data_IF_438273925828
#
_entry.id   IF_438273925828
#
_cell.length_a   1.000
_cell.length_b   1.000
_cell.length_c   1.000
_cell.angle_alpha   90.00
_cell.angle_beta   90.00
_cell.angle_gamma   90.00
#
_symmetry.space_group_name_H-M   'P 1'
#
loop_
_entity.id
_entity.type
_entity.pdbx_description
1 polymer ?
#
# COMPACT_ATOMS: atom_id res chain seq x y z
N UNK A 1 -6.82 39.76 -10.18
CA UNK A 1 -6.91 39.87 -9.06
C UNK A 1 -8.23 39.17 -8.69
N UNK A 2 -9.47 39.28 -9.98
CA UNK A 2 -10.20 38.61 -9.61
C UNK A 2 -10.04 36.64 -9.73
N UNK A 3 -9.20 36.48 -10.65
CA UNK A 3 -9.73 35.20 -11.13
C UNK A 3 -8.58 33.82 -10.11
N UNK A 4 -7.79 34.42 -9.42
CA UNK A 4 -6.74 33.71 -8.37
C UNK A 4 -8.02 33.71 -6.95
N UNK A 5 -8.79 34.95 -6.58
CA UNK A 5 -9.51 34.55 -5.67
C UNK A 5 -10.81 33.99 -6.24
N UNK A 6 -11.31 33.91 -7.23
CA UNK A 6 -12.38 32.92 -7.50
C UNK A 6 -11.66 31.25 -7.55
N UNK A 7 -10.29 31.10 -7.85
CA UNK A 7 -9.83 29.57 -7.69
C UNK A 7 -9.67 29.41 -6.25
N UNK A 8 -8.54 30.32 -5.42
CA UNK A 8 -8.95 29.92 -4.05
C UNK A 8 -10.29 29.68 -3.56
N UNK A 9 -11.21 30.54 -3.36
CA UNK A 9 -12.43 30.81 -3.10
C UNK A 9 -13.26 29.07 -3.16
N UNK A 10 -13.22 28.26 -4.47
CA UNK A 10 -13.61 27.70 -5.06
C UNK A 10 -12.85 25.97 -4.35
N UNK A 11 -11.48 26.05 -4.78
CA UNK A 11 -10.89 25.06 -4.08
C UNK A 11 -11.06 25.25 -2.51
N UNK A 12 -11.67 26.19 -1.65
CA UNK A 12 -11.80 26.22 -0.16
C UNK A 12 -13.23 25.59 0.17
N UNK A 13 -13.86 25.54 -0.75
CA UNK A 13 -15.05 25.15 -0.43
C UNK A 13 -14.95 23.68 -0.84
N UNK A 14 -14.64 23.26 -2.06
CA UNK A 14 -14.12 22.10 -2.01
C UNK A 14 -13.78 21.13 -0.64
N UNK A 15 -12.37 21.77 -0.22
CA UNK A 15 -11.75 21.27 1.08
C UNK A 15 -12.88 20.59 1.93
N UNK A 16 -13.43 22.32 2.01
CA UNK A 16 -14.77 22.08 3.72
C UNK A 16 -15.66 20.98 2.87
N UNK A 17 -16.29 20.45 1.96
CA UNK A 17 -17.39 20.11 1.66
C UNK A 17 -16.82 18.09 1.61
N UNK A 18 -15.51 17.89 0.61
CA UNK A 18 -15.40 16.85 0.96
C UNK A 18 -13.83 16.44 2.02
N UNK A 19 -13.21 17.66 2.26
CA UNK A 19 -11.79 16.83 3.20
C UNK A 19 -10.64 17.82 2.62
N UNK A 20 -9.61 18.27 3.80
CA UNK A 20 -8.58 18.41 3.14
C UNK A 20 -7.87 17.54 2.35
N UNK A 21 -7.07 18.34 1.16
CA UNK A 21 -6.47 17.18 0.05
C UNK A 21 -7.64 17.06 -1.41
N UNK A 22 -9.03 17.11 -1.08
CA UNK A 22 -9.80 16.51 -2.19
C UNK A 22 -9.92 17.52 -3.59
N UNK A 23 -8.70 18.68 -3.36
CA UNK A 23 -8.84 19.41 -4.38
C UNK A 23 -7.33 19.68 -4.47
N UNK A 24 -6.47 19.85 -5.06
CA UNK A 24 -4.82 19.95 -5.47
C UNK A 24 -4.17 20.55 -6.87
N UNK A 25 -3.33 21.71 -6.56
CA UNK A 25 -2.70 22.02 -7.47
C UNK A 25 -1.70 20.45 -7.93
N UNK A 26 -1.33 20.08 -9.41
CA UNK A 26 -0.94 19.26 -9.55
C UNK A 26 0.57 19.15 -9.60
N UNK A 27 1.00 20.47 -9.30
CA UNK A 27 2.35 20.59 -9.04
C UNK A 27 2.85 21.00 -7.76
N UNK A 28 1.78 21.09 -7.08
CA UNK A 28 2.22 21.00 -5.41
C UNK A 28 2.91 19.86 -4.89
N UNK A 29 4.05 20.16 -4.52
CA UNK A 29 4.94 18.80 -3.58
C UNK A 29 4.77 18.95 -2.22
N UNK A 30 3.81 19.60 -2.07
CA UNK A 30 3.25 18.91 -0.31
C UNK A 30 2.41 17.95 0.06
N UNK A 31 1.91 17.53 -1.14
CA UNK A 31 1.30 16.29 -1.30
C UNK A 31 2.15 15.24 -1.18
N UNK A 32 3.11 14.74 -2.01
CA UNK A 32 3.79 13.75 -2.31
C UNK A 32 4.62 13.52 -0.69
N UNK A 33 4.86 14.63 0.11
CA UNK A 33 5.72 14.16 0.80
C UNK A 33 5.27 13.56 2.29
N UNK A 34 3.52 13.82 2.27
CA UNK A 34 3.03 13.23 3.53
C UNK A 34 2.30 11.85 3.56
N UNK A 35 2.55 11.15 2.77
CA UNK A 35 2.60 9.78 1.99
C UNK A 35 3.31 8.95 3.12
N UNK A 36 2.72 8.47 3.70
CA UNK A 36 2.95 7.36 4.88
C UNK A 36 3.53 6.15 3.76
N UNK A 37 4.55 5.66 4.37
CA UNK A 37 5.24 4.02 3.68
C UNK A 37 5.13 3.28 4.25
N UNK A 38 5.53 2.06 4.02
CA UNK A 38 6.14 0.55 4.34
C UNK A 38 7.11 0.46 3.60
N UNK A 39 8.50 0.41 4.52
CA UNK A 39 9.94 0.27 3.93
C UNK A 39 9.80 -1.41 3.35
N UNK A 40 10.33 -2.08 1.55
CA UNK A 40 10.52 -3.20 1.11
C UNK A 40 11.29 -4.34 1.80
N UNK A 41 11.63 -3.12 2.71
CA UNK A 41 13.35 -4.02 3.73
C UNK A 41 14.30 -4.46 2.60
N UNK A 42 14.76 -3.51 1.41
CA UNK A 42 15.63 -3.70 0.14
C UNK A 42 15.91 -2.34 0.26
N UNK A 43 16.92 -1.71 0.93
CA UNK A 43 17.37 -0.14 0.99
C UNK A 43 17.37 -0.16 -0.33
N UNK A 44 17.93 -0.53 -1.73
CA UNK A 44 17.94 0.11 -2.92
C UNK A 44 16.90 0.08 -3.14
N UNK A 45 16.32 -0.17 -3.66
CA UNK A 45 14.31 -0.38 -3.77
C UNK A 45 13.84 1.00 -2.82
N UNK A 46 13.77 1.26 -1.67
CA UNK A 46 13.29 2.13 -1.08
C UNK A 46 14.00 3.59 -1.38
N UNK A 47 15.23 3.72 -1.18
CA UNK A 47 15.65 4.87 -2.40
C UNK A 47 15.72 4.74 -3.49
N UNK A 48 15.62 3.73 -4.45
CA UNK A 48 14.81 3.76 -5.95
C UNK A 48 13.22 4.46 -5.97
N UNK A 49 12.33 3.61 -4.72
CA UNK A 49 11.01 4.48 -5.01
C UNK A 49 11.07 5.58 -3.98
N UNK A 50 11.79 6.98 -4.07
CA UNK A 50 12.12 7.76 -3.54
C UNK A 50 11.66 8.51 -2.36
N UNK A 51 10.45 7.46 -2.03
CA UNK A 51 9.66 7.56 -0.66
C UNK A 51 10.14 7.02 0.84
N UNK A 52 10.87 5.98 0.02
CA UNK A 52 11.12 4.86 1.62
C UNK A 52 10.43 3.64 1.61
N UNK A 53 9.64 3.76 0.46
CA UNK A 53 9.24 2.23 0.59
C UNK A 53 7.65 2.25 0.06
N UNK A 54 6.76 1.29 -0.21
CA UNK A 54 5.39 1.18 -0.69
C UNK A 54 4.65 2.29 0.15
N UNK A 55 3.93 3.00 -0.69
CA UNK A 55 2.79 3.89 -0.30
C UNK A 55 1.45 3.34 0.42
N UNK A 56 1.39 3.73 1.51
CA UNK A 56 -0.08 3.64 2.30
C UNK A 56 -1.05 4.25 2.04
N UNK A 57 -2.48 3.70 1.69
CA UNK A 57 -3.48 3.94 1.06
C UNK A 57 -3.37 3.97 -0.21
N UNK A 58 -2.42 3.71 -0.98
CA UNK A 58 -2.58 3.73 -2.48
C UNK A 58 -2.67 1.91 -2.80
N UNK A 59 -2.88 1.41 -4.02
CA UNK A 59 -2.56 0.37 -4.48
C UNK A 59 -1.15 0.17 -5.33
N UNK A 60 -0.38 -1.34 -4.86
CA UNK A 60 0.64 -0.98 -6.19
C UNK A 60 1.21 -2.15 -6.64
N UNK A 61 1.51 -2.65 -7.53
CA UNK A 61 1.13 -4.11 -8.24
C UNK A 61 3.10 -4.04 -9.03
N UNK A 62 3.55 -5.80 -7.89
CA UNK A 62 4.86 -6.34 -8.39
C UNK A 62 4.35 -7.19 -9.26
N UNK A 63 5.28 -6.95 -10.30
CA UNK A 63 4.93 -7.88 -11.86
C UNK A 63 6.36 -8.70 -12.20
N UNK A 64 6.28 -9.95 -12.74
CA UNK A 64 7.77 -9.97 -13.00
C UNK A 64 7.67 -11.76 -13.28
N UNK A 65 8.53 -12.32 -14.32
CA UNK A 65 8.91 -13.83 -14.00
C UNK A 65 8.16 -15.22 -12.81
N UNK A 66 8.06 -15.81 -12.93
CA UNK A 66 7.77 -16.83 -12.21
C UNK A 66 9.22 -17.31 -11.39
N UNK A 67 9.37 -17.49 -10.18
CA UNK A 67 10.49 -17.19 -9.36
C UNK A 67 11.47 -15.93 -9.33
N UNK A 68 10.84 -14.93 -9.10
CA UNK A 68 11.49 -13.63 -9.84
C UNK A 68 11.64 -13.00 -8.22
N UNK A 69 10.75 -13.82 -7.08
CA UNK A 69 11.11 -12.91 -5.91
C UNK A 69 9.76 -12.15 -5.27
N UNK A 70 8.50 -11.89 -6.30
CA UNK A 70 7.56 -11.43 -6.03
C UNK A 70 7.18 -11.79 -4.51
N UNK A 71 6.74 -12.55 -4.27
CA UNK A 71 6.14 -13.38 -3.18
C UNK A 71 7.16 -12.88 -1.84
N UNK A 72 8.22 -13.19 -2.07
CA UNK A 72 9.51 -13.05 -1.11
C UNK A 72 9.54 -11.37 -0.83
N UNK A 73 9.43 -10.74 -2.08
CA UNK A 73 8.93 -8.99 -1.76
C UNK A 73 7.89 -9.21 -1.14
N UNK A 74 6.58 -9.42 -1.17
CA UNK A 74 5.71 -9.08 -0.69
C UNK A 74 5.65 -9.02 1.27
N UNK A 75 6.22 -10.93 1.18
CA UNK A 75 6.45 -11.10 2.68
C UNK A 75 7.42 -10.19 3.47
N UNK A 76 8.09 -9.19 2.65
CA UNK A 76 9.10 -8.71 3.59
C UNK A 76 8.27 -7.15 3.76
N UNK A 77 7.36 -7.18 3.10
CA UNK A 77 6.84 -6.00 2.79
C UNK A 77 6.02 -6.16 4.34
N UNK A 78 4.81 -7.47 4.16
CA UNK A 78 4.03 -7.48 5.44
C UNK A 78 4.93 -7.77 6.97
N UNK A 79 6.26 -8.27 6.83
CA UNK A 79 6.86 -8.17 8.13
C UNK A 79 7.07 -7.26 8.48
N UNK A 80 7.47 -6.15 7.96
CA UNK A 80 8.22 -4.99 8.13
C UNK A 80 6.44 -4.16 8.26
N UNK A 81 5.25 -4.27 8.08
CA UNK A 81 3.85 -3.90 8.21
C UNK A 81 3.38 -3.97 9.69
N UNK A 82 3.77 -5.27 9.81
CA UNK A 82 3.85 -5.77 11.45
C UNK A 82 4.80 -5.60 12.33
N UNK A 83 5.87 -5.82 12.22
CA UNK A 83 6.74 -5.09 12.75
C UNK A 83 6.59 -3.19 13.33
N UNK A 84 5.59 -2.65 12.70
CA UNK A 84 5.71 -1.06 13.00
C UNK A 84 4.05 -1.07 13.49
N UNK A 85 3.45 -2.42 13.77
CA UNK A 85 2.45 -2.54 14.53
C UNK A 85 1.18 -2.94 13.77
N UNK A 86 1.28 -2.81 12.68
CA UNK A 86 0.09 -3.06 11.90
C UNK A 86 -0.48 -4.59 11.66
N UNK A 87 -1.09 -4.81 11.05
CA UNK A 87 -2.13 -6.04 10.82
C UNK A 87 -2.11 -6.07 9.22
N UNK A 88 -2.09 -7.11 9.16
CA UNK A 88 -1.74 -7.43 7.35
C UNK A 88 -2.40 -9.30 7.14
N UNK A 89 -2.83 -9.04 5.83
CA UNK A 89 -3.92 -10.03 5.34
C UNK A 89 -3.17 -10.24 3.75
N UNK A 90 -3.43 -11.98 3.44
CA UNK A 90 -2.52 -12.18 2.56
C UNK A 90 -4.05 -13.08 1.76
N UNK A 91 -3.87 -12.74 0.22
CA UNK A 91 -5.04 -13.37 -0.37
C UNK A 91 -4.37 -14.48 -1.79
N UNK A 92 -4.22 -15.87 -1.05
CA UNK A 92 -3.66 -16.55 -1.44
C UNK A 92 -4.34 -17.01 -2.62
N UNK A 93 -4.63 -16.55 -4.08
CA UNK A 93 -4.91 -17.21 -4.93
C UNK A 93 -4.08 -18.58 -5.58
N UNK A 94 -2.77 -18.74 -5.24
CA UNK A 94 -2.08 -19.73 -5.82
C UNK A 94 -1.85 -20.90 -5.14
N UNK A 95 -2.35 -20.62 -3.83
CA UNK A 95 -2.62 -22.02 -2.82
C UNK A 95 -1.21 -22.19 -2.53
N UNK A 96 -0.20 -21.36 -2.76
CA UNK A 96 1.39 -21.69 -3.08
C UNK A 96 2.65 -20.90 -1.58
N UNK A 97 1.91 -20.56 -0.57
CA UNK A 97 2.29 -19.97 0.57
C UNK A 97 2.86 -21.01 1.26
N UNK A 98 4.22 -21.18 1.98
CA UNK A 98 4.70 -21.69 2.69
C UNK A 98 5.03 -20.91 3.66
N UNK A 99 4.34 -21.01 5.23
CA UNK A 99 4.27 -20.72 6.62
C UNK A 99 5.44 -20.76 7.02
N UNK A 100 6.59 -21.47 6.87
CA UNK A 100 7.79 -21.76 7.24
C UNK A 100 8.72 -20.62 6.55
N UNK A 101 8.32 -20.08 5.16
CA UNK A 101 9.68 -19.22 4.50
C UNK A 101 8.80 -17.98 5.10
N UNK A 102 7.97 -17.65 5.19
CA UNK A 102 6.98 -16.74 5.38
C UNK A 102 7.53 -16.39 7.04
N UNK A 103 7.42 -17.04 8.02
CA UNK A 103 8.55 -16.79 9.54
C UNK A 103 9.59 -16.44 9.38
N UNK A 104 10.87 -17.49 8.23
CA UNK A 104 11.71 -16.94 7.91
C UNK A 104 12.42 -15.68 7.72
N UNK A 105 11.42 -15.23 7.16
CA UNK A 105 11.41 -13.82 6.29
C UNK A 105 10.86 -12.60 7.49
N UNK A 106 10.47 -13.24 8.49
CA UNK A 106 10.10 -12.48 9.58
C UNK A 106 8.50 -11.80 9.84
N UNK A 107 7.64 -12.66 8.98
CA UNK A 107 6.14 -12.61 9.14
C UNK A 107 6.05 -13.19 10.56
N UNK A 108 5.25 -12.18 11.21
CA UNK A 108 4.07 -13.31 12.20
C UNK A 108 3.04 -13.98 11.72
N UNK A 109 3.02 -15.13 12.07
CA UNK A 109 2.39 -16.08 11.39
C UNK A 109 0.89 -16.03 11.76
N UNK A 110 1.57 -16.15 13.25
CA UNK A 110 -0.01 -16.03 14.07
C UNK A 110 -0.98 -15.17 13.78
N UNK A 111 -0.26 -13.80 13.54
CA UNK A 111 -1.34 -12.63 13.22
C UNK A 111 -1.92 -11.94 11.74
N UNK A 112 -1.16 -12.78 11.33
CA UNK A 112 -1.38 -13.31 9.56
C UNK A 112 -2.31 -12.88 9.21
N UNK A 113 -3.34 -12.51 8.78
CA UNK A 113 -4.88 -12.44 8.12
C UNK A 113 -4.30 -13.52 6.64
N UNK A 114 -4.77 -14.95 6.23
CA UNK A 114 -4.73 -15.35 5.19
C UNK A 114 -5.86 -15.93 4.58
N UNK A 115 -6.22 -15.78 3.54
CA UNK A 115 -7.58 -16.03 2.57
C UNK A 115 -7.00 -16.80 1.20
N UNK A 116 -7.81 -18.00 0.96
CA UNK A 116 -7.52 -19.03 -0.28
C UNK A 116 -8.75 -19.14 -0.84
N UNK A 117 -9.16 -17.79 -1.98
CA UNK A 117 -10.44 -17.84 -2.90
C UNK A 117 -10.12 -18.81 -3.69
N UNK A 118 -11.80 -19.34 -3.83
CA UNK A 118 -11.59 -20.27 -5.14
C UNK A 118 -11.41 -19.73 -6.37
N UNK A 119 -11.79 -18.33 -7.04
CA UNK A 119 -11.38 -17.64 -7.65
C UNK A 119 -11.35 -16.03 -7.76
N UNK A 120 -11.30 -15.29 -8.75
CA UNK A 120 -11.21 -14.00 -8.61
C UNK A 120 -11.81 -13.05 -8.02
N UNK A 121 -13.47 -13.03 -8.48
CA UNK A 121 -14.68 -12.34 -7.54
C UNK A 121 -14.09 -12.76 -6.18
N UNK A 122 -14.71 -13.90 -5.46
CA UNK A 122 -14.13 -14.14 -4.10
C UNK A 122 -12.75 -13.53 -3.38
N UNK A 123 -11.81 -13.16 -4.70
CA UNK A 123 -10.48 -12.76 -3.68
C UNK A 123 -10.75 -11.28 -3.72
N UNK A 124 -11.59 -10.65 -4.64
CA UNK A 124 -12.12 -8.95 -4.19
C UNK A 124 -12.82 -8.37 -3.40
N UNK A 125 -13.90 -9.23 -3.33
CA UNK A 125 -15.15 -9.19 -2.21
C UNK A 125 -14.57 -9.72 -0.80
N UNK A 126 -12.88 -10.57 -0.86
CA UNK A 126 -12.30 -10.34 0.30
C UNK A 126 -12.13 -9.15 0.34
N UNK A 127 -11.27 -8.81 0.00
CA UNK A 127 -10.44 -7.40 -0.15
C UNK A 127 -10.62 -6.47 0.79
N UNK A 128 -12.38 -6.00 0.32
CA UNK A 128 -13.63 -5.52 0.98
C UNK A 128 -13.40 -5.51 2.54
N UNK A 129 -13.31 -6.95 3.09
CA UNK A 129 -13.84 -6.84 4.49
C UNK A 129 -11.97 -6.48 5.12
N UNK A 130 -11.14 -6.00 4.31
CA UNK A 130 -10.01 -4.98 5.44
C UNK A 130 -10.35 -3.43 5.51
N UNK A 131 -11.00 -3.14 4.87
CA UNK A 131 -11.34 -1.59 5.34
C UNK A 131 -11.93 -1.22 6.51
#
# INVERSE_FOLDING_TARGET
>A
MDREKIIENTVSQIERQYGSGAIMKLGDKSSILDIGYISTNSLELDIALGIGGIPRGRVTEIFGPEASGKTTLALHIIANAQKEGGVAAFIDAEHALDPGYARNVGVNIEELLLSQPDNGEQALEMHLFFH
#
